data_IF_743474532496
#
_entry.id   IF_743474532496
#
_cell.length_a   1.000
_cell.length_b   1.000
_cell.length_c   1.000
_cell.angle_alpha   90.00
_cell.angle_beta   90.00
_cell.angle_gamma   90.00
#
_symmetry.space_group_name_H-M   'P 1'
#
loop_
_entity.id
_entity.type
_entity.pdbx_description
1 polymer ?
#
# COMPACT_ATOMS: atom_id res chain seq x y z
N UNK A 1 1.93 -51.81 23.16
CA UNK A 1 1.28 -50.72 22.17
C UNK A 1 1.48 -49.64 22.69
N UNK A 2 2.50 -48.93 22.55
CA UNK A 2 3.22 -47.76 22.80
C UNK A 2 4.11 -47.07 21.52
N UNK A 3 3.07 -46.97 20.09
CA UNK A 3 4.55 -46.70 19.01
C UNK A 3 3.48 -45.54 18.16
N UNK A 4 2.25 -45.20 18.92
CA UNK A 4 1.52 -44.34 17.87
C UNK A 4 1.33 -42.94 18.27
N UNK A 5 1.85 -42.71 19.75
CA UNK A 5 1.69 -41.36 20.03
C UNK A 5 2.97 -40.09 19.59
N UNK A 6 3.93 -40.84 19.25
CA UNK A 6 5.02 -40.01 19.06
C UNK A 6 4.74 -39.68 17.56
N UNK A 7 4.10 -39.94 16.72
CA UNK A 7 4.00 -39.66 14.93
C UNK A 7 2.82 -38.28 15.02
N UNK A 8 1.97 -38.42 15.90
CA UNK A 8 0.89 -37.08 15.77
C UNK A 8 1.62 -35.90 16.14
N UNK A 9 2.58 -35.77 17.71
CA UNK A 9 3.40 -34.59 17.71
C UNK A 9 4.14 -33.88 16.81
N UNK A 10 4.63 -34.96 16.05
CA UNK A 10 5.96 -34.51 14.52
C UNK A 10 4.96 -33.77 13.75
N UNK A 11 3.64 -34.09 13.26
CA UNK A 11 3.21 -33.64 12.29
C UNK A 11 2.52 -32.62 12.80
N UNK A 12 2.14 -32.71 13.96
CA UNK A 12 1.67 -31.20 14.84
C UNK A 12 2.31 -29.69 14.58
N UNK A 13 3.87 -29.88 14.90
CA UNK A 13 5.06 -29.04 14.58
C UNK A 13 5.24 -28.50 13.35
N UNK A 14 4.88 -29.66 12.39
CA UNK A 14 5.03 -29.14 10.95
C UNK A 14 4.41 -28.28 10.23
N UNK A 15 3.03 -28.48 10.76
CA UNK A 15 2.32 -27.75 10.30
C UNK A 15 2.03 -26.34 10.83
N UNK A 16 2.52 -25.66 12.05
CA UNK A 16 2.58 -24.71 12.77
C UNK A 16 3.56 -24.18 11.73
N UNK A 17 4.84 -24.32 10.86
CA UNK A 17 5.77 -24.14 10.66
C UNK A 17 4.92 -23.38 9.17
N UNK A 18 3.79 -23.80 8.50
CA UNK A 18 3.58 -23.17 7.02
C UNK A 18 2.39 -23.12 6.96
N UNK A 19 1.68 -22.66 8.05
CA UNK A 19 0.41 -21.42 8.85
C UNK A 19 1.01 -19.92 7.76
N UNK A 20 1.97 -20.02 8.24
CA UNK A 20 2.78 -18.36 7.92
C UNK A 20 3.97 -18.09 7.23
N UNK A 21 3.74 -18.36 5.94
CA UNK A 21 4.44 -17.97 4.91
C UNK A 21 3.91 -17.30 3.72
N UNK A 22 2.65 -16.57 3.95
CA UNK A 22 2.36 -15.39 3.19
C UNK A 22 3.40 -14.72 2.88
N UNK A 23 3.73 -14.23 1.59
CA UNK A 23 4.46 -12.93 1.56
C UNK A 23 3.86 -11.44 2.06
N UNK A 24 4.62 -10.83 2.40
CA UNK A 24 3.87 -9.32 3.27
C UNK A 24 3.59 -8.60 1.55
N UNK A 25 2.16 -8.35 2.21
CA UNK A 25 1.48 -7.57 0.89
C UNK A 25 2.34 -6.46 0.12
N UNK A 26 2.21 -6.91 -0.80
CA UNK A 26 3.10 -5.72 -1.20
C UNK A 26 2.43 -4.08 -1.61
N UNK A 27 3.12 -3.47 -1.23
CA UNK A 27 2.68 -1.85 -1.00
C UNK A 27 2.48 -1.53 -2.49
N UNK A 28 1.16 -0.66 -3.05
CA UNK A 28 0.86 -0.17 -4.17
C UNK A 28 1.65 1.30 -4.41
N UNK A 29 1.82 2.25 -3.51
CA UNK A 29 2.97 3.17 -3.51
C UNK A 29 3.68 3.06 -2.80
N UNK A 30 4.96 4.38 -2.52
CA UNK A 30 6.15 4.48 -1.82
C UNK A 30 6.22 6.48 -1.81
N UNK A 31 5.96 7.13 -0.96
CA UNK A 31 5.75 8.28 -0.43
C UNK A 31 7.18 8.38 0.26
N UNK A 32 8.28 9.39 -0.74
CA UNK A 32 9.33 9.59 -0.40
C UNK A 32 9.15 10.94 0.30
N UNK A 33 8.94 11.40 1.37
CA UNK A 33 8.91 12.52 2.39
C UNK A 33 10.36 12.95 2.35
N UNK A 34 9.97 14.55 2.85
CA UNK A 34 11.39 15.56 2.87
C UNK A 34 12.08 15.23 4.01
N UNK A 35 11.10 14.63 5.13
CA UNK A 35 11.25 14.21 6.43
C UNK A 35 11.01 12.89 6.97
N UNK A 36 12.43 12.45 7.20
CA UNK A 36 11.69 10.61 7.74
C UNK A 36 12.14 9.75 6.93
N UNK A 37 11.73 8.19 6.86
CA UNK A 37 11.30 7.21 6.36
C UNK A 37 10.52 7.48 5.08
N UNK A 38 10.79 6.89 4.02
CA UNK A 38 9.59 6.36 3.43
C UNK A 38 8.72 5.29 3.67
N UNK A 39 7.05 6.18 3.16
CA UNK A 39 5.66 5.05 3.73
C UNK A 39 5.64 4.67 2.60
N UNK A 40 4.99 3.52 2.85
CA UNK A 40 4.38 2.42 1.97
C UNK A 40 2.80 2.66 2.48
N UNK A 41 2.36 2.59 0.92
CA UNK A 41 0.97 3.40 0.66
C UNK A 41 0.67 1.74 -0.29
N UNK A 42 -1.14 1.68 0.54
CA UNK A 42 -2.02 1.11 -0.45
C UNK A 42 -2.88 1.37 -1.23
N UNK A 43 -3.94 0.65 -2.29
CA UNK A 43 -4.78 1.03 -2.60
C UNK A 43 -5.77 1.46 -1.54
N UNK A 44 -6.71 2.25 -2.03
CA UNK A 44 -8.13 3.03 -0.95
C UNK A 44 -7.57 3.64 0.17
N UNK A 45 -6.10 3.99 0.57
CA UNK A 45 -5.52 4.52 1.42
C UNK A 45 -5.69 6.09 0.92
N UNK A 46 -6.25 6.70 2.29
CA UNK A 46 -5.99 8.35 1.69
C UNK A 46 -4.77 8.99 2.83
N UNK A 47 -4.07 9.26 2.28
CA UNK A 47 -2.74 10.12 2.94
C UNK A 47 -2.70 11.53 2.73
N UNK A 48 -1.92 12.50 3.52
CA UNK A 48 -1.42 13.73 3.14
C UNK A 48 -0.01 14.17 2.49
N UNK A 49 -0.22 14.62 1.30
CA UNK A 49 0.81 14.75 0.91
C UNK A 49 1.99 15.99 1.62
N UNK A 50 1.54 16.62 2.20
CA UNK A 50 2.24 17.71 3.04
C UNK A 50 3.25 17.13 3.72
N UNK A 51 4.71 17.36 3.02
CA UNK A 51 6.05 16.59 2.87
C UNK A 51 6.52 15.93 2.54
N UNK A 52 5.60 15.66 1.29
CA UNK A 52 5.47 14.26 0.48
C UNK A 52 6.70 14.87 -0.87
N UNK A 53 7.88 14.33 -1.47
CA UNK A 53 8.40 15.23 -2.35
C UNK A 53 8.63 14.25 -3.76
N UNK A 54 8.25 13.00 -3.30
CA UNK A 54 8.52 11.60 -4.43
C UNK A 54 6.79 11.11 -4.22
N UNK A 55 6.12 10.41 -5.34
CA UNK A 55 5.11 9.58 -5.20
C UNK A 55 5.86 8.19 -6.51
N UNK A 56 6.56 7.00 -5.75
CA UNK A 56 7.02 5.80 -6.56
C UNK A 56 5.49 4.97 -6.76
N UNK A 57 5.28 4.62 -7.81
CA UNK A 57 4.44 4.16 -8.34
C UNK A 57 4.79 2.19 -8.38
N UNK A 58 4.49 1.99 -7.84
CA UNK A 58 4.74 -0.36 -7.68
C UNK A 58 4.22 -0.59 -8.87
N UNK A 59 2.75 -0.39 -8.80
CA UNK A 59 1.90 -0.59 -9.97
C UNK A 59 1.34 0.87 -10.22
N UNK A 60 0.35 0.03 -11.68
CA UNK A 60 0.07 1.34 -11.93
C UNK A 60 -1.70 1.83 -11.28
N UNK A 61 -1.78 3.50 -11.25
CA UNK A 61 -2.41 3.88 -9.90
C UNK A 61 -3.17 5.24 -10.88
N UNK A 62 -4.93 5.54 -10.36
CA UNK A 62 -5.71 6.42 -10.53
C UNK A 62 -5.50 7.52 -9.66
N UNK A 63 -4.86 8.44 -9.28
CA UNK A 63 -5.02 8.96 -7.75
C UNK A 63 -5.82 10.41 -7.88
N UNK A 64 -7.04 10.40 -6.87
CA UNK A 64 -8.00 11.78 -6.76
C UNK A 64 -7.30 12.63 -5.74
N UNK A 65 -7.31 14.00 -5.88
CA UNK A 65 -7.36 14.62 -4.70
C UNK A 65 -8.31 15.12 -3.79
N UNK A 66 -8.39 15.22 -3.18
CA UNK A 66 -9.24 15.63 -1.82
C UNK A 66 -9.11 17.00 -0.74
N UNK A 67 -9.97 17.13 -0.24
CA UNK A 67 -9.69 18.58 0.85
C UNK A 67 -10.08 18.11 2.15
N UNK A 68 -10.40 16.83 2.63
CA UNK A 68 -10.63 16.12 3.76
C UNK A 68 -9.95 14.67 4.03
N UNK A 69 -9.44 14.89 5.14
CA UNK A 69 -8.63 13.45 5.49
C UNK A 69 -9.33 12.05 5.38
N UNK A 70 -10.92 11.81 5.26
CA UNK A 70 -11.34 10.84 5.00
C UNK A 70 -11.04 10.66 3.59
N UNK A 71 -10.71 11.32 2.56
CA UNK A 71 -11.07 11.80 1.09
C UNK A 71 -12.52 11.60 0.47
N UNK A 72 -13.27 11.82 1.44
CA UNK A 72 -14.94 11.89 1.17
C UNK A 72 -15.43 12.83 0.32
N UNK A 73 -14.73 14.25 0.06
CA UNK A 73 -15.29 15.37 -0.84
C UNK A 73 -13.44 15.48 -1.67
N UNK A 74 -14.11 14.93 -2.90
CA UNK A 74 -12.91 15.31 -3.84
C UNK A 74 -12.52 16.65 -4.38
N UNK A 75 -11.39 17.68 -4.47
CA UNK A 75 -11.35 18.71 -5.39
C UNK A 75 -11.96 18.64 -6.58
N UNK A 76 -11.86 19.77 -7.39
CA UNK A 76 -12.20 20.04 -8.57
C UNK A 76 -11.40 19.71 -9.28
N UNK A 77 -10.23 19.14 -9.45
CA UNK A 77 -8.93 18.95 -10.39
C UNK A 77 -9.50 17.59 -10.78
N UNK A 78 -9.54 17.07 -11.78
CA UNK A 78 -9.57 15.48 -12.32
C UNK A 78 -8.34 14.61 -11.93
N UNK A 79 -8.93 13.60 -11.77
CA UNK A 79 -7.96 12.07 -11.43
C UNK A 79 -6.68 12.28 -12.09
N UNK A 80 -5.59 11.71 -12.02
CA UNK A 80 -4.76 11.56 -12.35
C UNK A 80 -3.92 10.05 -12.71
N UNK A 81 -3.50 9.71 -13.61
CA UNK A 81 -3.26 8.30 -13.79
C UNK A 81 -1.77 8.06 -14.18
N UNK A 82 -1.14 7.21 -13.24
CA UNK A 82 0.25 6.80 -13.37
C UNK A 82 1.09 5.54 -13.78
N UNK A 83 1.76 5.65 -14.76
CA UNK A 83 1.97 4.12 -15.15
C UNK A 83 2.68 2.89 -14.29
N UNK A 84 3.10 2.13 -14.23
CA UNK A 84 3.77 1.21 -13.35
C UNK A 84 4.85 1.80 -13.14
N UNK A 85 6.12 1.80 -11.96
CA UNK A 85 7.22 2.01 -11.74
C UNK A 85 7.53 3.43 -12.13
N UNK A 86 6.53 4.17 -12.44
CA UNK A 86 6.40 5.84 -12.07
C UNK A 86 7.09 6.36 -10.94
N UNK A 87 7.52 7.80 -10.73
CA UNK A 87 7.84 8.61 -9.82
C UNK A 87 7.38 9.86 -10.23
N UNK A 88 6.77 10.23 -9.62
CA UNK A 88 6.50 11.76 -9.69
C UNK A 88 6.36 12.39 -8.42
N UNK A 89 6.43 13.77 -8.51
CA UNK A 89 6.11 14.78 -7.31
C UNK A 89 4.28 15.11 -7.32
N UNK A 90 3.81 14.81 -5.94
CA UNK A 90 2.41 14.96 -6.16
C UNK A 90 1.67 16.40 -6.65
N UNK A 91 0.71 16.80 -7.26
CA UNK A 91 0.97 18.18 -8.38
C UNK A 91 0.61 19.03 -7.21
N UNK A 92 0.03 18.88 -6.08
CA UNK A 92 -0.49 19.79 -5.14
C UNK A 92 0.57 19.51 -3.85
N UNK A 93 1.30 21.04 -3.25
CA UNK A 93 2.08 20.67 -1.88
C UNK A 93 1.71 20.14 -0.93
N UNK A 94 -0.07 20.41 -0.70
CA UNK A 94 -0.80 20.24 0.44
C UNK A 94 -1.72 19.48 0.14
N UNK A 95 -2.65 18.82 1.03
CA UNK A 95 -3.83 17.99 0.72
C UNK A 95 -3.58 16.85 1.18
N UNK A 96 -4.97 15.81 0.77
CA UNK A 96 -5.15 14.86 0.55
C UNK A 96 -5.42 13.91 -0.48
N UNK A 97 -5.00 12.55 -1.18
CA UNK A 97 -4.87 11.97 -1.73
C UNK A 97 -5.67 10.87 -1.69
N UNK A 98 -6.39 10.10 -2.71
CA UNK A 98 -6.44 8.67 -2.39
C UNK A 98 -6.22 8.18 -3.75
N UNK A 99 -5.67 7.35 -4.59
CA UNK A 99 -5.31 6.40 -5.34
C UNK A 99 -6.01 5.04 -5.62
N UNK A 100 -6.21 4.42 -6.31
CA UNK A 100 -7.20 3.31 -7.08
C UNK A 100 -6.71 2.74 -8.36
N UNK A 101 -7.18 1.45 -8.44
CA UNK A 101 -6.44 0.72 -9.23
C UNK A 101 -7.15 1.30 -10.39
N UNK A 102 -6.60 1.88 -11.60
CA UNK A 102 -6.91 2.06 -13.13
C UNK A 102 -7.96 1.59 -13.65
N UNK A 103 -9.45 2.05 -13.83
CA UNK A 103 -10.22 1.03 -14.76
C UNK A 103 -10.07 0.68 -15.77
N UNK A 104 -9.80 -0.50 -16.37
CA UNK A 104 -9.76 -1.14 -17.55
C UNK A 104 -10.68 -0.66 -18.59
#
# INVERSE_FOLDING_TARGET
MKTLSFYLLVTAMALMKTVSAQPPPISHMVLFCKTGSPKKIFYDDCFNVENVVNVGYVVPATCQYFTDMTCKKPTSDPPVTHARRAIAPPKNSKGYVKCFQPRK
#
